data_IF_649138491827
#
_entry.id   IF_649138491827
#
_cell.length_a   1.000
_cell.length_b   1.000
_cell.length_c   1.000
_cell.angle_alpha   90.00
_cell.angle_beta   90.00
_cell.angle_gamma   90.00
#
_symmetry.space_group_name_H-M   'P 1'
#
loop_
_entity.id
_entity.type
_entity.pdbx_description
1 polymer ?
#
# COMPACT_ATOMS: atom_id res chain seq x y z
N UNK A 1 -20.59 8.13 12.66
CA UNK A 1 -20.00 8.42 11.74
C UNK A 1 -18.23 8.25 12.40
N UNK A 2 -17.49 7.41 11.56
CA UNK A 2 -15.93 7.26 12.50
C UNK A 2 -15.06 7.62 11.28
N UNK A 3 -14.34 8.92 12.36
CA UNK A 3 -13.06 8.91 11.96
C UNK A 3 -12.42 7.94 11.37
N UNK A 4 -11.19 8.31 10.26
CA UNK A 4 -10.34 7.38 10.21
C UNK A 4 -9.92 7.76 11.34
N UNK A 5 -8.79 8.28 12.43
CA UNK A 5 -8.12 8.73 13.51
C UNK A 5 -8.65 7.40 14.90
N UNK A 6 -10.49 6.92 14.36
CA UNK A 6 -10.52 6.47 15.41
C UNK A 6 -10.88 4.82 15.21
N UNK A 7 -10.34 4.42 13.52
CA UNK A 7 -10.57 2.55 13.12
C UNK A 7 -9.05 2.82 13.63
N UNK A 8 -9.16 1.10 13.98
CA UNK A 8 -8.39 0.37 14.79
C UNK A 8 -7.17 -0.29 13.77
N UNK A 9 -7.87 -0.33 12.56
CA UNK A 9 -7.34 -1.07 11.46
C UNK A 9 -6.84 -0.23 10.15
N UNK A 10 -5.77 0.33 9.80
CA UNK A 10 -6.03 0.98 8.34
C UNK A 10 -5.16 0.01 7.75
N UNK A 11 -6.21 0.43 6.31
CA UNK A 11 -5.22 -0.52 5.04
C UNK A 11 -5.07 0.57 4.29
N UNK A 12 -4.48 0.46 3.24
CA UNK A 12 -3.46 1.26 2.61
C UNK A 12 -3.18 0.47 1.08
N UNK A 13 -3.25 1.03 -0.01
CA UNK A 13 -3.20 -0.07 -1.15
C UNK A 13 -3.21 1.39 -2.42
N UNK A 14 -2.51 1.36 -3.51
CA UNK A 14 -3.26 2.06 -5.00
C UNK A 14 -2.93 1.42 -5.92
N UNK A 15 -4.19 2.16 -6.83
CA UNK A 15 -4.11 1.98 -8.41
C UNK A 15 -3.50 2.63 -9.20
N UNK A 16 -2.60 2.14 -10.67
CA UNK A 16 -2.60 2.26 -11.63
C UNK A 16 -3.16 2.61 -12.28
N UNK A 17 -3.60 1.48 -13.17
CA UNK A 17 -4.39 1.15 -13.99
C UNK A 17 -5.82 2.80 -14.59
N UNK A 18 -6.37 2.70 -13.27
CA UNK A 18 -7.36 3.78 -12.99
C UNK A 18 -7.00 4.98 -12.51
N UNK A 19 -5.57 5.65 -12.53
CA UNK A 19 -4.92 6.69 -12.35
C UNK A 19 -5.01 7.71 -13.70
N UNK A 20 -5.76 9.05 -13.51
CA UNK A 20 -5.69 10.18 -14.50
C UNK A 20 -4.43 10.30 -14.98
N UNK A 21 -4.09 10.92 -16.35
CA UNK A 21 -2.77 10.52 -17.15
C UNK A 21 -1.90 11.34 -15.88
N UNK A 22 -2.17 12.65 -15.62
CA UNK A 22 -1.34 13.74 -15.10
C UNK A 22 -0.97 13.20 -14.23
N UNK A 23 -1.35 11.65 -13.31
CA UNK A 23 -0.84 11.51 -11.95
C UNK A 23 -0.53 10.05 -12.02
N UNK A 24 0.37 9.38 -11.45
CA UNK A 24 1.05 8.17 -11.74
C UNK A 24 0.31 6.82 -11.12
N UNK A 25 -0.28 7.27 -9.55
CA UNK A 25 -1.03 6.17 -9.14
C UNK A 25 -2.35 7.26 -8.03
N UNK A 26 -3.47 6.49 -8.09
CA UNK A 26 -4.36 6.48 -6.68
C UNK A 26 -4.04 5.81 -5.67
N UNK A 27 -3.35 6.76 -4.54
CA UNK A 27 -3.60 6.08 -3.32
C UNK A 27 -4.38 5.95 -2.42
N UNK A 28 -5.08 4.96 -1.53
CA UNK A 28 -6.26 4.96 -0.72
C UNK A 28 -6.08 4.82 0.41
N UNK A 29 -6.75 5.10 1.62
CA UNK A 29 -6.27 4.95 2.98
C UNK A 29 -7.45 4.38 3.17
N UNK A 30 -7.52 3.25 3.98
CA UNK A 30 -9.23 3.06 4.66
C UNK A 30 -9.24 2.23 5.89
N UNK A 31 -10.25 1.79 6.14
CA UNK A 31 -10.77 1.37 7.36
C UNK A 31 -11.68 0.70 7.85
N UNK A 32 -11.70 0.06 8.82
CA UNK A 32 -13.58 -0.59 9.03
C UNK A 32 -14.00 0.53 10.17
N UNK A 33 -15.57 0.55 9.68
CA UNK A 33 -16.82 1.46 10.54
C UNK A 33 -17.14 0.32 11.38
N UNK A 34 -17.69 1.03 13.09
CA UNK A 34 -18.14 0.28 13.62
C UNK A 34 -19.45 -1.40 13.29
N UNK A 35 -19.79 -0.62 12.16
CA UNK A 35 -20.72 -2.01 11.55
C UNK A 35 -19.87 -3.03 11.18
N UNK A 36 -18.10 -2.76 11.18
CA UNK A 36 -17.59 -4.12 10.00
C UNK A 36 -17.05 -3.67 8.43
N UNK A 37 -17.65 -2.26 8.17
CA UNK A 37 -17.63 -2.34 6.52
C UNK A 37 -16.36 -1.68 6.21
N UNK A 38 -15.50 -2.50 5.42
CA UNK A 38 -14.50 -1.14 5.13
C UNK A 38 -14.69 -0.04 3.82
N UNK A 39 -14.62 1.24 4.41
CA UNK A 39 -14.62 2.11 3.57
C UNK A 39 -13.13 3.08 3.30
N UNK A 40 -13.36 3.95 2.23
CA UNK A 40 -12.44 4.82 2.04
C UNK A 40 -12.53 5.97 2.27
N UNK A 41 -11.59 6.65 3.48
CA UNK A 41 -11.46 8.12 4.03
C UNK A 41 -10.58 8.87 3.65
N UNK A 42 -9.28 8.06 2.90
CA UNK A 42 -8.97 9.23 1.88
C UNK A 42 -8.24 8.88 0.71
N UNK A 43 -8.25 9.42 -0.27
CA UNK A 43 -7.49 9.14 -1.78
C UNK A 43 -6.64 10.20 -1.70
N UNK A 44 -5.05 9.95 -2.21
CA UNK A 44 -4.47 10.63 -2.74
C UNK A 44 -4.11 10.37 -4.07
N UNK A 45 -3.20 11.29 -5.04
CA UNK A 45 -3.16 11.56 -6.18
C UNK A 45 -1.67 11.59 -6.41
N UNK A 46 -1.09 10.92 -6.24
CA UNK A 46 0.37 10.68 -6.55
C UNK A 46 0.93 10.67 -7.80
N UNK A 47 2.42 11.94 -8.23
CA UNK A 47 2.82 11.90 -9.08
C UNK A 47 4.03 10.82 -9.72
N UNK A 48 4.39 9.93 -8.78
CA UNK A 48 5.17 9.12 -9.25
C UNK A 48 5.43 7.86 -7.98
N UNK A 49 5.68 6.77 -8.01
CA UNK A 49 5.79 5.35 -6.60
C UNK A 49 7.30 5.27 -6.12
N UNK A 50 8.49 5.62 -6.98
CA UNK A 50 9.56 5.39 -6.68
C UNK A 50 11.21 6.25 -5.91
N UNK A 51 11.48 5.87 -4.26
CA UNK A 51 12.41 5.95 -3.71
C UNK A 51 13.57 5.84 -5.50
N UNK A 52 13.25 4.74 -6.07
CA UNK A 52 14.86 4.79 -6.98
C UNK A 52 14.37 5.61 -7.78
N UNK A 53 13.12 6.58 -8.18
CA UNK A 53 12.92 7.62 -9.15
C UNK A 53 13.71 8.62 -8.37
N UNK A 54 13.88 8.64 -7.62
CA UNK A 54 13.96 10.18 -6.71
C UNK A 54 15.59 10.03 -6.30
N UNK A 55 15.96 8.46 -5.98
CA UNK A 55 17.69 8.36 -5.93
C UNK A 55 18.65 8.05 -7.34
N UNK A 56 17.35 7.62 -8.27
CA UNK A 56 18.59 7.46 -9.49
C UNK A 56 18.69 5.69 -9.74
N UNK A 57 18.25 5.09 -9.31
CA UNK A 57 18.39 3.23 -8.74
C UNK A 57 17.57 2.97 -9.92
N UNK A 58 16.76 3.18 -10.33
CA UNK A 58 15.58 2.70 -11.06
C UNK A 58 16.51 1.92 -12.41
N UNK A 59 17.38 2.55 -13.34
CA UNK A 59 18.06 1.60 -14.47
C UNK A 59 18.78 0.66 -13.97
N UNK A 60 19.62 0.98 -13.07
CA UNK A 60 20.51 -0.24 -12.51
C UNK A 60 19.81 -1.56 -11.96
N UNK A 61 18.68 -1.29 -10.75
CA UNK A 61 17.83 -2.42 -10.69
C UNK A 61 17.33 -3.34 -11.72
N UNK A 62 17.05 -2.81 -12.91
CA UNK A 62 16.40 -3.42 -14.06
C UNK A 62 17.40 -4.64 -14.76
N UNK A 63 18.49 -4.36 -14.15
CA UNK A 63 20.24 -4.76 -15.10
C UNK A 63 20.86 -5.25 -14.22
N UNK A 64 21.08 -4.54 -13.04
CA UNK A 64 22.11 -5.40 -12.22
C UNK A 64 21.30 -6.31 -11.23
N UNK A 65 21.69 -7.84 -11.20
CA UNK A 65 21.25 -9.14 -10.66
C UNK A 65 21.16 -9.03 -8.98
N UNK A 66 22.88 -8.45 -8.36
CA UNK A 66 23.43 -8.42 -7.77
C UNK A 66 22.53 -7.08 -6.18
N UNK A 67 22.38 -6.14 -7.37
CA UNK A 67 21.73 -5.21 -6.98
C UNK A 67 20.24 -5.38 -6.27
N UNK A 68 19.13 -6.01 -7.36
CA UNK A 68 17.91 -6.44 -6.97
C UNK A 68 17.85 -7.57 -6.13
N UNK A 69 18.68 -8.34 -6.21
CA UNK A 69 18.99 -9.59 -4.64
C UNK A 69 19.25 -8.54 -3.49
N UNK A 70 20.32 -7.39 -3.53
CA UNK A 70 19.89 -7.08 -2.58
C UNK A 70 18.79 -6.07 -1.93
N UNK A 71 18.49 -6.16 -2.02
CA UNK A 71 16.93 -5.16 -2.21
C UNK A 71 15.97 -5.84 -1.63
N UNK A 72 16.28 -7.03 -2.51
CA UNK A 72 15.18 -8.16 -1.87
C UNK A 72 15.37 -9.04 -0.63
N UNK A 73 16.60 -9.02 -0.19
CA UNK A 73 17.38 -9.72 1.23
C UNK A 73 16.92 -8.92 2.14
N UNK A 74 17.47 -7.39 1.76
CA UNK A 74 17.04 -6.20 2.30
C UNK A 74 15.85 -5.62 2.76
N UNK A 75 14.15 -6.03 2.12
CA UNK A 75 12.96 -6.33 2.38
C UNK A 75 12.75 -7.80 3.13
N UNK A 76 13.11 -8.71 3.32
CA UNK A 76 13.01 -9.87 3.46
C UNK A 76 13.31 -9.86 5.31
N UNK A 77 14.34 -8.89 5.65
CA UNK A 77 14.85 -8.64 7.15
C UNK A 77 13.88 -8.77 7.60
N UNK A 78 12.72 -7.89 7.34
CA UNK A 78 11.39 -7.57 8.47
C UNK A 78 10.46 -9.04 8.64
N UNK A 79 10.89 -10.04 7.62
CA UNK A 79 10.15 -11.18 7.90
C UNK A 79 10.87 -11.79 9.38
N UNK A 80 12.10 -11.85 9.78
CA UNK A 80 13.07 -12.25 10.90
C UNK A 80 12.72 -11.88 11.89
N UNK A 81 12.96 -12.89 12.99
CA UNK A 81 12.92 -12.11 14.84
C UNK A 81 13.57 -10.84 14.42
N UNK A 82 12.99 -10.22 15.61
CA UNK A 82 13.49 -9.19 15.84
C UNK A 82 14.85 -8.63 16.65
N UNK A 83 15.17 -9.52 16.84
CA UNK A 83 16.63 -9.82 17.27
C UNK A 83 18.10 -10.27 16.42
N UNK A 84 17.38 -10.19 15.34
CA UNK A 84 18.06 -10.96 14.00
C UNK A 84 18.07 -9.99 12.67
N UNK A 85 16.78 -8.83 12.80
CA UNK A 85 16.80 -8.23 11.99
C UNK A 85 17.83 -7.23 12.03
N UNK A 86 17.89 -6.86 13.57
CA UNK A 86 18.69 -5.16 13.75
C UNK A 86 20.18 -5.71 12.88
N UNK A 87 20.84 -7.24 13.35
CA UNK A 87 22.29 -7.84 12.41
C UNK A 87 22.30 -7.78 11.23
N UNK A 88 21.28 -8.12 10.44
CA UNK A 88 21.13 -8.63 8.98
C UNK A 88 20.69 -7.33 8.32
N UNK A 89 20.41 -6.26 9.38
CA UNK A 89 20.17 -4.99 8.23
C UNK A 89 21.74 -4.33 8.57
N UNK A 90 22.23 -4.27 9.55
CA UNK A 90 23.73 -4.13 9.78
C UNK A 90 24.76 -4.52 8.61
N UNK A 91 24.70 -6.03 8.55
CA UNK A 91 25.17 -6.73 7.71
C UNK A 91 24.94 -6.50 6.15
N UNK A 92 23.55 -6.15 5.76
CA UNK A 92 23.11 -5.44 4.30
C UNK A 92 24.11 -4.01 4.11
N UNK A 93 23.30 -3.34 4.73
CA UNK A 93 24.20 -2.15 4.91
C UNK A 93 25.83 -2.18 5.05
N UNK A 94 26.41 -2.76 5.41
CA UNK A 94 28.02 -2.52 5.21
C UNK A 94 28.49 -3.31 3.75
N UNK A 95 27.75 -4.31 3.75
CA UNK A 95 28.12 -5.63 2.35
C UNK A 95 27.24 -4.91 1.43
N UNK A 96 26.68 -3.55 0.81
CA UNK A 96 25.15 -3.08 -0.03
C UNK A 96 27.03 -3.17 -1.28
N UNK A 97 25.90 -3.29 -2.80
CA UNK A 97 26.50 -2.66 -4.18
C UNK A 97 27.10 -1.48 -3.89
N UNK A 98 28.14 -1.18 -4.71
CA UNK A 98 28.81 -0.25 -5.13
C UNK A 98 28.22 0.99 -6.21
N UNK A 99 26.84 1.25 -5.21
CA UNK A 99 26.31 2.36 -6.32
C UNK A 99 26.34 3.62 -5.43
N UNK A 100 26.60 4.77 -5.50
CA UNK A 100 26.49 5.98 -5.01
C UNK A 100 25.09 6.24 -4.20
N UNK A 101 23.99 6.17 -5.31
CA UNK A 101 22.80 6.31 -4.59
C UNK A 101 22.14 5.62 -3.67
N UNK A 102 22.68 4.61 -3.34
CA UNK A 102 22.17 3.62 -2.12
C UNK A 102 23.25 4.38 -0.84
N UNK A 103 23.47 5.20 -0.86
CA UNK A 103 24.24 6.06 0.81
C UNK A 103 22.34 7.07 0.88
N UNK A 104 22.15 7.85 0.22
CA UNK A 104 21.02 8.46 -0.24
C UNK A 104 19.90 7.59 0.35
N UNK A 105 19.35 6.19 0.16
CA UNK A 105 18.57 5.08 0.41
C UNK A 105 19.03 5.40 1.73
N UNK A 106 20.12 4.33 1.85
CA UNK A 106 20.17 3.99 3.41
C UNK A 106 20.33 5.26 4.46
N UNK A 107 20.47 6.35 4.26
CA UNK A 107 20.38 7.42 5.35
C UNK A 107 18.84 7.75 5.30
N UNK A 108 18.05 8.11 4.24
CA UNK A 108 16.64 7.98 4.54
C UNK A 108 15.54 6.74 5.73
N UNK A 109 16.65 5.22 4.81
CA UNK A 109 15.83 4.30 6.11
C UNK A 109 15.95 4.18 7.04
N UNK A 110 17.72 4.59 7.38
CA UNK A 110 17.78 4.94 9.02
C UNK A 110 17.03 5.74 9.73
N UNK A 111 16.17 7.14 8.80
CA UNK A 111 16.36 8.35 9.52
C UNK A 111 14.61 8.08 9.85
N UNK A 112 14.03 7.14 8.81
CA UNK A 112 12.16 6.53 9.01
C UNK A 112 12.00 4.83 9.13
N UNK A 113 13.14 4.45 9.31
CA UNK A 113 12.43 3.34 9.55
C UNK A 113 13.48 2.31 10.77
N UNK A 114 14.75 3.58 10.88
CA UNK A 114 15.84 2.70 11.79
C UNK A 114 15.72 2.39 13.43
N UNK A 115 16.22 2.03 14.52
CA UNK A 115 16.18 1.85 15.19
C UNK A 115 15.46 2.85 16.73
N UNK A 116 16.18 4.26 16.06
CA UNK A 116 15.45 5.47 16.66
C UNK A 116 14.79 6.40 15.88
N UNK A 117 13.64 6.04 14.84
CA UNK A 117 13.18 6.38 13.82
C UNK A 117 11.99 6.96 13.71
N UNK A 118 11.27 7.48 13.40
CA UNK A 118 9.74 7.95 12.79
C UNK A 118 8.99 6.57 13.23
N UNK A 119 9.15 5.75 12.22
CA UNK A 119 8.81 4.12 12.20
C UNK A 119 9.52 3.12 13.06
N UNK A 120 9.90 2.85 14.27
CA UNK A 120 11.02 1.91 14.71
C UNK A 120 11.22 0.26 13.90
N UNK A 121 11.81 -0.55 14.49
CA UNK A 121 12.15 -1.75 13.39
C UNK A 121 10.52 -2.66 14.65
N UNK A 122 10.35 -2.71 15.75
CA UNK A 122 9.23 -3.44 16.42
C UNK A 122 7.49 -2.95 15.13
N UNK A 123 7.83 -1.83 15.00
CA UNK A 123 6.24 -1.26 14.00
C UNK A 123 5.77 -2.11 12.64
N UNK A 124 7.44 -2.57 11.96
CA UNK A 124 7.19 -3.12 10.78
C UNK A 124 7.61 -4.40 10.57
N UNK A 125 8.49 -5.04 11.87
CA UNK A 125 8.23 -6.42 12.00
C UNK A 125 6.81 -7.36 11.68
N UNK A 126 7.39 -7.94 10.76
CA UNK A 126 6.64 -9.08 10.29
C UNK A 126 6.72 -10.20 10.61
N UNK A 127 7.72 -10.38 11.42
CA UNK A 127 7.77 -12.08 12.11
C UNK A 127 6.24 -12.41 12.67
N UNK A 128 6.07 -14.04 12.76
CA UNK A 128 4.65 -14.59 13.08
C UNK A 128 3.44 -13.67 12.96
N UNK A 129 3.43 -12.80 11.94
CA UNK A 129 2.90 -11.86 11.85
C UNK A 129 1.24 -12.83 11.02
N UNK A 130 0.10 -13.17 11.63
CA UNK A 130 -0.42 -14.10 10.89
C UNK A 130 -1.72 -13.71 10.68
N UNK A 131 -1.62 -12.02 10.89
CA UNK A 131 -2.81 -11.18 10.40
C UNK A 131 -3.06 -10.78 8.97
N UNK A 132 -3.94 -10.83 8.47
CA UNK A 132 -4.31 -10.59 6.92
C UNK A 132 -3.35 -10.05 6.27
N UNK A 133 -2.77 -10.95 5.42
CA UNK A 133 -1.41 -10.33 4.25
C UNK A 133 -1.08 -9.62 3.78
N UNK A 134 -2.47 -9.52 3.24
CA UNK A 134 -2.79 -9.27 1.40
C UNK A 134 -3.90 -8.22 1.37
N UNK A 135 -3.75 -7.31 0.32
CA UNK A 135 -4.59 -6.13 0.75
C UNK A 135 -5.65 -7.10 -0.58
N UNK A 136 -6.23 -7.81 -0.61
CA UNK A 136 -6.71 -8.91 -1.58
C UNK A 136 -8.48 -8.18 -1.46
N UNK A 137 -9.15 -7.89 -0.60
CA UNK A 137 -10.40 -7.01 -0.65
C UNK A 137 -10.05 -5.71 -1.50
N UNK A 138 -9.17 -5.17 -1.37
CA UNK A 138 -8.62 -4.08 -1.75
C UNK A 138 -8.29 -3.95 -3.56
N UNK A 139 -7.41 -5.01 -3.80
CA UNK A 139 -7.78 -5.53 -5.25
C UNK A 139 -8.52 -5.79 -6.02
N UNK A 140 -9.53 -6.85 -5.08
CA UNK A 140 -10.31 -6.92 -5.55
C UNK A 140 -11.22 -5.86 -5.98
N UNK A 141 -11.62 -4.65 -5.46
CA UNK A 141 -12.41 -3.78 -5.56
C UNK A 141 -11.97 -3.07 -6.76
N UNK A 142 -10.16 -3.13 -6.64
CA UNK A 142 -9.18 -2.21 -8.35
C UNK A 142 -9.87 -3.04 -9.35
N UNK A 143 -10.15 -4.39 -9.47
CA UNK A 143 -10.28 -5.27 -9.84
C UNK A 143 -11.96 -4.93 -10.63
N UNK A 144 -13.30 -4.71 -9.77
CA UNK A 144 -14.44 -4.45 -10.20
C UNK A 144 -14.21 -3.00 -10.78
N UNK A 145 -13.41 -1.95 -10.86
CA UNK A 145 -13.01 -0.62 -11.65
C UNK A 145 -12.93 -1.48 -13.34
N UNK A 146 -11.60 -1.83 -13.16
CA UNK A 146 -11.29 -2.44 -14.17
C UNK A 146 -12.75 -2.70 -15.47
N UNK A 147 -13.15 -3.82 -14.35
CA UNK A 147 -14.52 -4.38 -15.46
C UNK A 147 -15.50 -3.46 -15.12
N UNK A 148 -15.90 -2.42 -14.68
CA UNK A 148 -16.85 -1.16 -14.88
C UNK A 148 -16.60 -0.03 -16.51
N UNK A 149 -15.24 -1.15 -17.12
CA UNK A 149 -15.06 -0.20 -18.43
C UNK A 149 -14.21 0.99 -18.37
N UNK A 150 -13.41 1.21 -17.43
CA UNK A 150 -12.59 3.09 -17.24
C UNK A 150 -11.22 2.30 -18.32
N UNK A 151 -11.21 3.06 -19.05
CA UNK A 151 -10.40 3.55 -19.97
C UNK A 151 -9.14 3.39 -19.04
N UNK A 152 -7.76 2.77 -19.37
CA UNK A 152 -6.67 3.04 -19.34
C UNK A 152 -6.11 4.33 -19.02
N UNK A 153 -6.56 4.78 -17.69
CA UNK A 153 -5.67 6.08 -17.65
C UNK A 153 -6.99 6.80 -17.93
N UNK A 154 -8.00 6.77 -17.34
CA UNK A 154 -8.99 7.94 -17.23
C UNK A 154 -9.39 9.23 -17.14
N UNK A 155 -9.43 10.41 -17.98
CA UNK A 155 -9.62 12.11 -17.54
C UNK A 155 -9.79 12.41 -15.87
N UNK A 156 -9.05 12.82 -15.79
CA UNK A 156 -9.79 13.91 -14.09
C UNK A 156 -10.95 13.59 -13.72
N UNK A 157 -11.94 14.26 -14.41
CA UNK A 157 -13.17 13.94 -14.30
C UNK A 157 -14.03 12.70 -13.99
N UNK A 158 -13.42 12.23 -14.68
CA UNK A 158 -14.19 10.17 -14.80
C UNK A 158 -13.41 9.54 -13.52
N UNK A 159 -12.45 10.23 -13.23
CA UNK A 159 -11.55 9.64 -12.26
C UNK A 159 -12.35 9.82 -10.82
N UNK A 160 -12.65 11.43 -10.69
CA UNK A 160 -13.61 11.84 -9.43
C UNK A 160 -14.77 11.39 -9.74
N UNK A 161 -15.60 11.35 -10.47
CA UNK A 161 -16.73 10.69 -10.78
C UNK A 161 -16.65 9.12 -9.87
N UNK A 162 -16.01 8.29 -10.36
CA UNK A 162 -15.51 6.81 -9.99
C UNK A 162 -14.85 7.08 -8.47
N UNK A 163 -14.44 7.55 -7.65
CA UNK A 163 -14.28 7.69 -6.43
C UNK A 163 -15.45 8.47 -5.49
N UNK A 164 -16.55 9.28 -6.18
CA UNK A 164 -17.70 9.59 -5.65
C UNK A 164 -18.74 8.48 -5.74
N UNK A 165 -18.57 8.10 -6.53
CA UNK A 165 -19.67 6.62 -6.61
C UNK A 165 -19.06 5.54 -5.59
N UNK A 166 -17.86 5.28 -5.63
CA UNK A 166 -17.43 4.15 -4.71
C UNK A 166 -17.65 4.56 -3.27
N UNK A 167 -17.81 6.38 -3.02
CA UNK A 167 -17.62 6.60 -1.47
C UNK A 167 -19.43 6.02 -1.03
N UNK A 168 -20.25 6.47 -2.17
CA UNK A 168 -21.79 6.55 -1.95
C UNK A 168 -22.12 5.26 -2.41
N UNK A 169 -20.97 3.79 -2.72
CA UNK A 169 -21.74 2.75 -2.06
C UNK A 169 -20.96 2.35 -1.18
N UNK A 170 -19.92 2.48 -0.50
CA UNK A 170 -19.48 1.85 0.57
C UNK A 170 -20.23 2.86 1.99
N UNK A 171 -21.06 4.06 1.80
CA UNK A 171 -22.59 4.76 2.76
C UNK A 171 -23.43 3.34 2.37
N UNK A 172 -23.95 3.36 0.95
CA UNK A 172 -24.92 2.45 0.63
C UNK A 172 -24.75 1.28 1.47
N UNK A 173 -24.09 0.75 1.04
CA UNK A 173 -23.70 -0.57 2.10
C UNK A 173 -24.14 -0.93 3.40
N UNK A 174 -23.33 0.28 4.20
CA UNK A 174 -23.55 0.85 6.07
C UNK A 174 -24.88 0.56 6.06
N UNK A 175 -25.44 1.61 5.07
CA UNK A 175 -26.92 1.63 5.74
C UNK A 175 -27.77 0.25 5.10
N UNK A 176 -27.43 -0.42 4.39
CA UNK A 176 -27.98 -1.50 3.73
C UNK A 176 -28.24 -2.65 5.17
N UNK A 177 -26.64 -2.88 5.69
CA UNK A 177 -26.19 -3.93 6.58
C UNK A 177 -26.44 -3.65 7.96
N UNK A 178 -26.66 -2.28 8.52
CA UNK A 178 -27.69 -1.60 9.55
C UNK A 178 -28.82 -2.10 9.40
N UNK A 179 -29.34 -2.22 8.57
CA UNK A 179 -30.81 -2.43 7.75
C UNK A 179 -31.20 -4.29 7.99
N UNK A 180 -30.39 -4.85 8.00
CA UNK A 180 -29.80 -6.17 7.99
C UNK A 180 -30.65 -7.05 6.77
N UNK A 181 -30.63 -6.11 5.47
CA UNK A 181 -31.16 -6.94 4.32
C UNK A 181 -29.43 -7.58 3.54
N UNK A 182 -29.91 -8.53 2.96
CA UNK A 182 -28.87 -9.66 2.78
C UNK A 182 -28.54 -9.33 1.33
N UNK A 183 -27.59 -9.51 0.65
CA UNK A 183 -26.75 -9.64 -0.70
C UNK A 183 -28.37 -10.32 -1.35
N UNK A 184 -28.38 -10.05 -2.52
CA UNK A 184 -29.27 -10.73 -3.85
C UNK A 184 -28.56 -11.76 -4.33
N UNK A 185 -27.76 -12.47 -3.55
CA UNK A 185 -26.54 -13.71 -4.16
C UNK A 185 -26.63 -14.82 -3.53
N UNK A 186 -27.42 -15.45 -2.26
CA UNK A 186 -26.90 -16.39 -1.61
C UNK A 186 -28.32 -17.57 -2.07
N UNK A 187 -28.76 -17.33 -3.16
CA UNK A 187 -29.97 -18.33 -3.81
C UNK A 187 -29.72 -19.57 -4.90
N UNK A 188 -28.10 -19.24 -5.42
CA UNK A 188 -27.64 -20.44 -6.19
C UNK A 188 -26.62 -20.73 -5.88
N UNK A 189 -25.78 -21.30 -4.80
CA UNK A 189 -24.21 -22.09 -4.44
C UNK A 189 -24.70 -23.57 -3.82
#
# INVERSE_FOLDING_TARGET
>A
MLYLSESEMWYCDGTFYVCPSIFYQIYSIRGYNDDGIMAPYVYCLLPGKSETLYTGLQAAYKDDEQLRMWFRLFAAVALLPLSDMIFDFNYLIQNKPKYPQLICFVQYFHQTYGAFSTFPSPTYNHFMNFSPRTTNHVEGRHFKWKKRGTAAHPNIYCTIDLLRQEQSLGAFNALRDHMGVSQPNDVNK
#
